data_IF_947253878990
#
_entry.id   IF_947253878990
#
_cell.length_a   1.000
_cell.length_b   1.000
_cell.length_c   1.000
_cell.angle_alpha   90.00
_cell.angle_beta   90.00
_cell.angle_gamma   90.00
#
_symmetry.space_group_name_H-M   'P 1'
#
loop_
_entity.id
_entity.type
_entity.pdbx_description
1 polymer ?
#
# COMPACT_ATOMS: atom_id res chain seq x y z
N UNK A 1 -15.79 -16.39 -1.59
CA UNK A 1 -15.51 -14.82 -1.22
C UNK A 1 -14.31 -13.96 -1.80
N UNK A 2 -14.60 -12.66 -2.43
CA UNK A 2 -13.36 -11.91 -2.55
C UNK A 2 -12.77 -11.30 -1.62
N UNK A 3 -11.74 -11.34 -0.89
CA UNK A 3 -11.15 -10.90 -0.13
C UNK A 3 -10.64 -9.24 -0.42
N UNK A 4 -10.56 -7.94 0.38
CA UNK A 4 -10.19 -6.95 0.16
C UNK A 4 -9.46 -6.61 0.97
N UNK A 5 -8.38 -6.06 0.62
CA UNK A 5 -7.61 -5.66 1.64
C UNK A 5 -7.06 -3.74 1.45
N UNK A 6 -6.96 -3.11 2.51
CA UNK A 6 -7.23 -1.25 2.56
C UNK A 6 -5.51 -1.45 2.61
N UNK A 7 -5.21 -0.67 2.16
CA UNK A 7 -3.46 -0.12 1.91
C UNK A 7 -3.47 0.79 2.71
N UNK A 8 -3.57 0.88 3.52
CA UNK A 8 -3.07 2.29 4.57
C UNK A 8 -1.69 2.92 4.44
N UNK A 9 -1.44 4.20 5.17
CA UNK A 9 -0.99 4.72 4.97
C UNK A 9 0.78 3.70 5.67
N UNK A 10 0.36 3.79 6.85
CA UNK A 10 1.35 2.96 7.58
C UNK A 10 2.29 1.54 6.83
N UNK A 11 1.02 1.13 6.49
CA UNK A 11 1.67 -0.36 5.67
C UNK A 11 2.41 0.19 4.08
N UNK A 12 2.14 0.93 3.87
CA UNK A 12 2.21 1.82 2.47
C UNK A 12 3.71 1.99 2.88
N UNK A 13 4.05 2.75 3.62
CA UNK A 13 5.34 3.43 4.22
C UNK A 13 6.29 2.42 4.26
N UNK A 14 6.09 1.29 4.99
CA UNK A 14 7.10 0.46 5.65
C UNK A 14 7.39 -0.42 4.04
N UNK A 15 6.21 -0.59 3.50
CA UNK A 15 6.43 -1.32 2.46
C UNK A 15 7.14 -1.12 1.26
N UNK A 16 7.16 0.70 1.09
CA UNK A 16 8.32 1.15 -0.01
C UNK A 16 9.73 1.30 0.49
N UNK A 17 9.69 1.31 2.07
CA UNK A 17 10.51 1.44 2.95
C UNK A 17 11.29 3.12 3.03
N UNK A 18 10.44 3.97 3.23
CA UNK A 18 10.22 5.38 3.87
C UNK A 18 11.19 5.57 5.02
N UNK A 19 12.30 6.02 5.26
CA UNK A 19 13.56 6.42 6.29
C UNK A 19 12.85 7.37 7.13
N UNK A 20 12.81 6.38 8.64
CA UNK A 20 12.08 6.52 9.76
C UNK A 20 10.23 5.88 10.40
N UNK A 21 10.36 4.87 8.83
CA UNK A 21 9.17 4.17 8.99
C UNK A 21 9.54 2.85 8.66
N UNK A 22 9.99 2.02 9.86
CA UNK A 22 10.85 1.00 9.61
C UNK A 22 9.10 -0.35 10.12
N UNK A 23 8.76 0.36 10.94
CA UNK A 23 7.62 -0.72 11.16
C UNK A 23 6.72 -0.11 11.17
N UNK A 24 5.38 -1.02 11.67
CA UNK A 24 4.12 -0.13 11.71
C UNK A 24 3.37 -1.00 12.92
N UNK A 25 2.07 -0.66 13.73
CA UNK A 25 1.41 -1.48 14.76
C UNK A 25 2.11 -0.80 15.88
N UNK A 26 1.60 -1.96 16.90
CA UNK A 26 1.15 -1.74 18.16
C UNK A 26 2.80 -1.98 18.63
N UNK A 27 3.59 -1.45 19.94
CA UNK A 27 4.49 -2.44 20.28
C UNK A 27 4.75 -4.02 20.43
N UNK A 28 3.60 -4.40 21.00
CA UNK A 28 3.51 -5.80 20.92
C UNK A 28 3.38 -6.66 19.20
N UNK A 29 2.97 -5.85 18.56
CA UNK A 29 2.81 -6.67 16.84
C UNK A 29 3.23 -5.43 16.12
N UNK A 30 4.09 -5.49 16.14
CA UNK A 30 5.17 -4.27 14.99
C UNK A 30 5.17 -5.37 13.56
N UNK A 31 5.04 -4.52 13.05
CA UNK A 31 5.02 -5.30 11.24
C UNK A 31 6.30 -4.59 10.46
N UNK A 32 7.25 -5.27 10.17
CA UNK A 32 8.18 -4.86 9.87
C UNK A 32 8.13 -4.99 7.86
N UNK A 33 8.92 -4.47 7.13
CA UNK A 33 8.92 -4.85 5.69
C UNK A 33 8.79 -6.26 5.59
N UNK A 34 9.42 -7.25 6.06
CA UNK A 34 9.70 -8.29 5.70
C UNK A 34 8.35 -9.33 5.78
N UNK A 35 7.82 -8.87 7.23
CA UNK A 35 6.62 -9.12 7.47
C UNK A 35 5.39 -8.85 6.46
N UNK A 36 5.27 -7.58 5.74
CA UNK A 36 4.40 -6.80 4.79
C UNK A 36 4.79 -7.59 3.87
N UNK A 37 6.05 -8.01 3.37
CA UNK A 37 6.50 -8.37 1.72
C UNK A 37 5.38 -10.13 1.63
N UNK A 38 5.74 -10.59 3.20
CA UNK A 38 5.10 -11.94 3.50
C UNK A 38 3.79 -11.67 3.23
N UNK A 39 3.09 -11.13 3.96
CA UNK A 39 1.54 -10.90 4.31
C UNK A 39 1.21 -10.38 2.68
N UNK A 40 1.42 -9.75 2.18
CA UNK A 40 1.05 -9.05 0.52
C UNK A 40 1.09 -10.13 -0.36
N UNK A 41 2.50 -11.21 -0.44
CA UNK A 41 2.48 -12.13 -1.37
C UNK A 41 1.85 -13.23 -0.85
N UNK A 42 1.23 -13.34 -0.05
CA UNK A 42 0.26 -14.60 0.41
C UNK A 42 -1.14 -14.35 0.01
N UNK A 43 -1.89 -12.26 0.18
CA UNK A 43 -2.83 -12.57 0.07
C UNK A 43 -3.17 -12.24 -1.88
N UNK A 44 -1.83 -12.73 -2.40
CA UNK A 44 -1.99 -11.74 -3.72
C UNK A 44 -2.24 -13.60 -4.36
N UNK A 45 -1.49 -14.54 -3.24
CA UNK A 45 -1.92 -15.74 -3.98
C UNK A 45 -3.31 -16.25 -3.88
N UNK A 46 -4.06 -15.55 -2.51
CA UNK A 46 -5.33 -15.88 -2.45
C UNK A 46 -6.13 -15.33 -3.17
N UNK A 47 -5.72 -14.58 -4.39
CA UNK A 47 -6.47 -14.11 -5.14
C UNK A 47 -7.48 -12.39 -4.22
N UNK A 48 -6.31 -11.96 -3.49
CA UNK A 48 -7.30 -10.59 -2.68
C UNK A 48 -6.98 -9.63 -3.55
N UNK A 49 -7.63 -8.46 -3.38
CA UNK A 49 -7.76 -7.03 -4.06
C UNK A 49 -7.04 -6.42 -3.04
N UNK A 50 -5.93 -5.78 -3.13
CA UNK A 50 -5.49 -4.27 -2.64
C UNK A 50 -5.64 -3.27 -2.81
N UNK A 51 -6.89 -2.47 -2.05
CA UNK A 51 -7.30 -1.28 -2.63
C UNK A 51 -6.06 -0.27 -1.91
N UNK A 52 -6.12 0.72 -2.77
CA UNK A 52 -4.85 1.83 -2.89
C UNK A 52 -6.02 3.50 -2.35
N UNK A 53 -6.44 3.68 -1.25
CA UNK A 53 -6.81 4.96 -0.54
C UNK A 53 -6.04 5.89 -1.04
N UNK A 54 -6.88 7.28 -1.99
CA UNK A 54 -6.79 8.47 -2.31
C UNK A 54 -5.15 9.53 -0.76
N UNK A 55 -6.23 8.67 -0.11
CA UNK A 55 -5.29 9.86 1.19
C UNK A 55 -4.17 8.67 1.76
N UNK A 56 -4.22 7.79 1.74
CA UNK A 56 -3.14 7.22 1.47
C UNK A 56 -1.86 7.62 0.98
N UNK A 57 -2.35 7.55 -0.50
CA UNK A 57 -1.29 7.81 -1.34
C UNK A 57 -0.89 9.25 -1.16
N UNK A 58 -1.51 10.20 -0.92
CA UNK A 58 -0.93 11.84 -0.63
C UNK A 58 -0.31 11.90 0.88
N UNK A 59 -0.70 10.99 1.97
CA UNK A 59 -0.07 10.87 3.11
C UNK A 59 1.61 10.19 2.85
N UNK A 60 1.34 9.37 2.11
CA UNK A 60 2.62 8.47 1.93
C UNK A 60 3.60 9.29 1.08
N UNK A 61 2.80 10.15 0.10
CA UNK A 61 3.69 11.57 -1.00
C UNK A 61 4.32 11.93 -0.10
N UNK A 62 3.61 12.97 0.91
CA UNK A 62 4.12 13.92 1.69
C UNK A 62 5.34 13.66 3.03
N UNK A 63 5.27 11.92 3.17
CA UNK A 63 6.19 11.86 3.65
C UNK A 63 7.42 11.09 3.42
N UNK A 64 7.37 10.93 1.85
CA UNK A 64 8.50 10.44 0.99
C UNK A 64 9.25 12.22 0.62
N UNK A 65 8.54 12.83 0.61
CA UNK A 65 8.69 14.76 0.14
C UNK A 65 9.95 14.96 0.92
N UNK A 66 9.39 14.77 2.55
CA UNK A 66 10.25 14.93 3.97
C UNK A 66 11.45 14.33 3.99
N UNK A 67 11.75 12.91 3.05
CA UNK A 67 12.90 12.03 3.76
C UNK A 67 14.25 12.90 3.11
N UNK A 68 14.95 12.32 3.98
CA UNK A 68 15.96 13.29 3.85
C UNK A 68 17.42 11.88 2.86
N UNK A 69 16.47 11.00 2.40
CA UNK A 69 17.21 10.61 1.57
C UNK A 69 15.76 9.51 0.50
N UNK A 70 16.90 9.12 -0.44
CA UNK A 70 15.93 7.90 -1.36
C UNK A 70 14.45 8.58 -1.74
N UNK A 71 14.00 9.70 -2.00
CA UNK A 71 13.05 10.83 -2.27
C UNK A 71 12.83 9.86 -4.02
N UNK A 72 13.76 10.40 -4.89
CA UNK A 72 13.94 9.62 -6.29
C UNK A 72 13.01 8.06 -6.14
N UNK A 73 13.62 7.66 -5.60
CA UNK A 73 13.41 5.91 -5.49
C UNK A 73 12.32 5.68 -4.92
N UNK A 74 12.01 6.09 -4.14
CA UNK A 74 10.77 6.21 -3.03
C UNK A 74 9.42 6.38 -4.34
N UNK A 75 9.36 7.42 -4.81
CA UNK A 75 8.73 8.57 -5.38
C UNK A 75 8.21 7.72 -6.61
N UNK A 76 9.51 7.32 -7.39
CA UNK A 76 9.20 6.13 -8.60
C UNK A 76 8.56 4.83 -8.54
N UNK A 77 8.58 4.14 -6.90
CA UNK A 77 7.82 2.94 -6.73
C UNK A 77 6.59 3.54 -6.27
N UNK A 78 6.15 4.64 -5.68
CA UNK A 78 4.78 5.71 -5.40
C UNK A 78 4.32 5.03 -7.00
N UNK A 79 5.06 5.53 -7.89
CA UNK A 79 4.17 5.97 -8.97
C UNK A 79 3.77 4.81 -9.87
N UNK A 80 4.71 3.72 -9.55
CA UNK A 80 4.46 2.57 -10.21
C UNK A 80 3.19 1.57 -9.74
N UNK A 81 2.88 1.87 -8.41
CA UNK A 81 1.53 1.08 -7.50
C UNK A 81 0.75 2.10 -8.05
N UNK A 82 0.82 2.85 -7.90
CA UNK A 82 -0.42 4.46 -8.58
C UNK A 82 -1.02 3.85 -9.99
N UNK A 83 0.18 3.55 -10.70
CA UNK A 83 0.09 3.39 -12.01
C UNK A 83 -1.05 1.74 -11.86
N UNK A 84 -0.16 0.83 -11.51
CA UNK A 84 -1.22 -0.39 -11.43
C UNK A 84 -2.48 0.02 -11.05
N UNK A 85 -2.37 0.35 -10.18
CA UNK A 85 -3.94 0.61 -9.45
C UNK A 85 -4.54 1.02 -10.26
N UNK A 86 -4.55 2.23 -11.03
CA UNK A 86 -4.76 3.13 -12.24
C UNK A 86 -5.84 2.08 -12.92
N UNK A 87 -4.95 1.15 -13.81
CA UNK A 87 -4.73 -0.17 -14.96
C UNK A 87 -5.44 -0.93 -14.04
N UNK A 88 -6.25 -1.19 -12.98
CA UNK A 88 -6.80 -2.52 -12.61
C UNK A 88 -5.78 -3.08 -12.83
N UNK A 89 -4.45 -3.24 -12.44
CA UNK A 89 -3.75 -4.44 -12.14
C UNK A 89 -3.88 -5.43 -10.88
N UNK A 90 -4.20 -6.40 -11.29
CA UNK A 90 -4.22 -7.54 -9.77
C UNK A 90 -2.21 -7.65 -9.19
N UNK A 91 -2.80 -7.60 -8.31
CA UNK A 91 -3.98 -7.24 -7.40
C UNK A 91 -4.32 -6.34 -6.90
N UNK A 92 -3.91 -5.24 -7.32
CA UNK A 92 -3.88 -4.04 -6.87
C UNK A 92 -5.18 -2.96 -7.29
N UNK A 93 -5.72 -2.14 -7.02
CA UNK A 93 -7.07 -1.78 -7.24
C UNK A 93 -7.08 0.02 -6.49
N UNK A 94 -7.60 1.10 -7.50
CA UNK A 94 -7.84 2.26 -6.93
C UNK A 94 -9.23 2.09 -5.85
N UNK A 95 -8.82 3.44 -5.34
CA UNK A 95 -10.08 3.56 -4.45
C UNK A 95 -11.04 4.06 -5.05
N UNK A 96 -11.32 5.07 -6.64
CA UNK A 96 -12.13 5.17 -6.75
C UNK A 96 -13.22 4.47 -7.62
N UNK A 97 -13.14 3.41 -7.49
CA UNK A 97 -14.00 2.35 -7.95
C UNK A 97 -14.99 1.49 -6.22
N UNK A 98 -14.49 2.40 -5.52
CA UNK A 98 -15.42 2.19 -4.07
C UNK A 98 -16.76 1.53 -4.47
N UNK A 99 -17.40 2.46 -5.38
CA UNK A 99 -18.74 1.78 -5.22
C UNK A 99 -19.44 0.34 -5.97
N UNK A 100 -18.39 0.32 -6.46
CA UNK A 100 -18.31 -1.08 -7.13
C UNK A 100 -18.04 -2.53 -6.05
N UNK A 101 -16.85 -1.92 -5.17
CA UNK A 101 -16.34 -2.67 -4.34
C UNK A 101 -17.81 -3.09 -3.11
N UNK A 102 -18.17 -2.13 -2.82
CA UNK A 102 -19.63 -2.19 -1.94
C UNK A 102 -20.48 -2.66 -2.48
N UNK A 103 -20.96 -2.43 -3.64
CA UNK A 103 -21.77 -3.06 -4.27
C UNK A 103 -21.90 -4.56 -4.57
N UNK A 104 -20.52 -5.14 -4.37
CA UNK A 104 -20.50 -6.36 -4.92
C UNK A 104 -20.71 -7.16 -3.50
N UNK A 105 -20.70 -6.29 -2.67
CA UNK A 105 -20.96 -7.52 -1.24
C UNK A 105 -22.81 -7.47 -1.23
#
# INVERSE_FOLDING_TARGET
MRKVLIIDTSILCVYLGVPGKDTCGSDKNKWDKKRIDELLQKEEKESSTFVLPVAAIIETGNHIAQSSSKRYEMAQALAEIMKKAADEKTPWAAFTHQSELWEAE
#
